data_IF_609147165193
#
_entry.id   IF_609147165193
#
_cell.length_a   1.000
_cell.length_b   1.000
_cell.length_c   1.000
_cell.angle_alpha   90.00
_cell.angle_beta   90.00
_cell.angle_gamma   90.00
#
_symmetry.space_group_name_H-M   'P 1'
#
loop_
_entity.id
_entity.type
_entity.pdbx_description
1 polymer ?
#
# COMPACT_ATOMS: atom_id res chain seq x y z
N UNK A 1 6.64 -12.72 37.10
CA UNK A 1 6.85 -12.35 35.52
C UNK A 1 8.40 -12.18 35.53
N UNK A 2 9.08 -11.95 34.60
CA UNK A 2 10.22 -12.08 33.85
C UNK A 2 10.42 -10.75 33.70
N UNK A 3 11.82 -10.31 34.01
CA UNK A 3 12.61 -8.79 33.18
C UNK A 3 12.98 -9.44 32.04
N UNK A 4 12.01 -8.76 31.00
CA UNK A 4 11.92 -9.43 29.78
C UNK A 4 12.15 -7.67 29.27
N UNK A 5 13.14 -7.28 28.29
CA UNK A 5 13.14 -6.20 27.54
C UNK A 5 12.32 -5.84 26.47
N UNK A 6 11.72 -5.52 26.18
CA UNK A 6 10.70 -4.98 25.02
C UNK A 6 11.01 -3.65 24.35
N UNK A 7 11.63 -4.14 22.89
CA UNK A 7 12.20 -2.92 22.28
C UNK A 7 11.23 -3.27 20.75
N UNK A 8 10.62 -2.14 20.30
CA UNK A 8 9.73 -1.99 19.25
C UNK A 8 10.76 -0.95 18.00
N UNK A 9 10.56 -1.38 16.69
CA UNK A 9 10.86 -0.73 16.05
C UNK A 9 9.63 -0.48 14.63
N UNK A 10 10.27 0.98 14.40
CA UNK A 10 9.41 1.36 13.30
C UNK A 10 9.51 0.95 11.75
N UNK A 11 9.37 -0.28 11.66
CA UNK A 11 10.02 -1.14 9.98
C UNK A 11 8.83 -0.89 9.43
N UNK A 12 7.50 -0.55 9.51
CA UNK A 12 6.16 -0.52 8.39
C UNK A 12 6.02 0.36 7.54
N UNK A 13 7.29 1.56 7.84
CA UNK A 13 7.25 3.19 7.35
C UNK A 13 8.59 3.58 7.20
N UNK A 14 8.85 4.27 6.09
CA UNK A 14 9.95 4.87 5.94
C UNK A 14 10.35 5.82 7.54
N UNK A 15 9.68 6.59 7.50
CA UNK A 15 10.25 7.96 8.22
C UNK A 15 8.68 7.57 9.92
N UNK A 16 9.24 7.46 11.20
CA UNK A 16 8.32 7.06 11.85
C UNK A 16 7.29 7.88 12.76
N UNK A 17 6.27 7.60 12.69
CA UNK A 17 5.10 8.23 13.27
C UNK A 17 5.28 9.35 14.19
N UNK A 18 5.18 10.56 13.59
CA UNK A 18 5.85 12.15 15.11
C UNK A 18 7.26 12.41 14.53
N UNK A 19 8.16 11.62 13.65
CA UNK A 19 9.00 12.73 12.89
C UNK A 19 8.90 13.50 11.79
N UNK A 20 7.71 13.82 11.46
CA UNK A 20 7.07 14.94 10.28
C UNK A 20 5.92 15.30 10.78
N UNK A 21 6.18 17.04 11.28
CA UNK A 21 5.17 17.65 12.11
C UNK A 21 4.86 19.03 11.73
N UNK A 22 3.92 19.67 11.58
CA UNK A 22 3.53 21.08 11.74
C UNK A 22 4.60 21.47 12.71
N UNK A 23 4.65 22.62 12.50
CA UNK A 23 5.35 23.90 13.14
C UNK A 23 4.96 23.96 14.94
N UNK A 24 3.19 23.50 15.05
CA UNK A 24 2.64 23.71 16.16
C UNK A 24 2.61 22.22 16.47
N UNK A 25 3.74 21.52 16.06
CA UNK A 25 3.65 19.89 16.56
C UNK A 25 2.36 19.16 16.45
N UNK A 26 1.91 19.03 15.59
CA UNK A 26 0.63 18.77 15.17
C UNK A 26 0.52 17.56 13.69
N UNK A 27 0.11 16.41 13.54
CA UNK A 27 0.01 15.97 12.41
C UNK A 27 -0.45 16.15 11.39
N UNK A 28 0.04 16.85 10.07
CA UNK A 28 -0.17 17.39 8.75
C UNK A 28 -1.95 16.55 8.77
N UNK A 29 -2.74 17.42 7.94
CA UNK A 29 -4.09 17.13 7.49
C UNK A 29 -4.18 17.47 5.83
N UNK A 30 -3.28 17.83 5.65
CA UNK A 30 -3.71 18.36 4.05
C UNK A 30 -2.22 17.29 3.42
N UNK A 31 -2.29 16.85 2.17
CA UNK A 31 -0.70 15.84 1.74
C UNK A 31 0.32 16.44 1.62
N UNK A 32 0.19 17.30 0.30
CA UNK A 32 1.29 18.01 -0.03
C UNK A 32 2.18 19.09 1.25
N UNK A 33 1.76 19.67 2.03
CA UNK A 33 2.50 20.36 2.99
C UNK A 33 3.35 18.74 3.59
N UNK A 34 2.72 18.00 3.92
CA UNK A 34 3.30 16.40 4.18
C UNK A 34 4.53 16.53 3.31
N UNK A 35 3.84 15.63 2.35
CA UNK A 35 5.02 15.63 1.09
C UNK A 35 5.97 15.93 1.45
N UNK A 36 5.91 17.95 1.75
CA UNK A 36 7.60 18.33 1.39
C UNK A 36 8.04 18.18 2.43
N UNK A 37 7.78 18.15 3.68
CA UNK A 37 8.44 18.43 5.19
C UNK A 37 8.82 16.47 4.58
N UNK A 38 8.32 15.68 4.40
CA UNK A 38 8.63 13.97 4.68
C UNK A 38 10.33 14.35 3.28
N UNK A 39 9.61 14.54 2.85
CA UNK A 39 11.15 14.64 1.43
C UNK A 39 12.09 15.82 2.29
N UNK A 40 12.08 16.66 2.45
CA UNK A 40 12.74 17.48 3.99
C UNK A 40 13.73 16.16 4.88
N UNK A 41 12.55 16.43 5.19
CA UNK A 41 13.31 14.36 6.26
C UNK A 41 13.99 13.60 5.75
N UNK A 42 13.95 13.08 4.53
CA UNK A 42 14.56 12.12 4.06
C UNK A 42 15.81 12.56 3.14
N UNK A 43 15.94 13.96 3.16
CA UNK A 43 16.93 14.56 2.50
C UNK A 43 18.01 14.48 3.95
N UNK A 44 17.75 14.86 5.30
CA UNK A 44 18.66 15.05 6.45
C UNK A 44 19.49 13.62 6.23
N UNK A 45 18.82 12.37 6.42
CA UNK A 45 19.00 11.00 6.49
C UNK A 45 18.05 10.49 5.91
N UNK A 46 18.82 9.31 4.77
CA UNK A 46 17.81 8.38 4.00
C UNK A 46 18.17 7.26 5.42
N UNK A 47 16.20 6.54 5.72
CA UNK A 47 16.72 5.51 6.26
C UNK A 47 17.11 4.41 5.77
N UNK A 48 17.94 3.56 6.40
CA UNK A 48 18.82 2.14 6.13
C UNK A 48 18.27 1.12 5.94
N UNK A 49 18.05 0.43 4.96
CA UNK A 49 17.61 -1.11 5.26
C UNK A 49 18.84 -1.90 6.03
N UNK A 50 18.21 -2.98 6.03
CA UNK A 50 19.07 -3.78 7.26
C UNK A 50 19.51 -5.09 6.30
N UNK A 51 20.60 -5.47 6.55
CA UNK A 51 20.47 -7.01 6.25
C UNK A 51 19.99 -7.92 6.72
N UNK A 52 19.25 -8.96 6.18
CA UNK A 52 18.99 -10.48 6.69
C UNK A 52 19.63 -11.24 7.82
N UNK A 53 19.62 -11.70 8.98
CA UNK A 53 20.10 -12.34 9.81
C UNK A 53 20.67 -13.52 9.16
N UNK A 54 21.62 -14.16 9.75
CA UNK A 54 22.40 -15.60 9.39
C UNK A 54 21.54 -16.18 9.83
N UNK A 55 21.46 -17.64 9.27
CA UNK A 55 20.31 -18.19 9.02
C UNK A 55 20.50 -19.32 10.57
N UNK A 56 19.07 -19.24 11.43
CA UNK A 56 19.35 -20.34 12.40
C UNK A 56 18.41 -21.39 12.04
N UNK A 57 18.46 -21.91 13.35
CA UNK A 57 17.15 -23.02 13.51
C UNK A 57 15.71 -22.79 14.07
N UNK A 58 15.12 -23.02 13.94
CA UNK A 58 13.89 -22.68 14.53
C UNK A 58 13.09 -23.84 14.61
N UNK A 59 11.63 -24.38 15.34
CA UNK A 59 10.69 -25.09 15.60
C UNK A 59 10.30 -25.09 14.25
N UNK A 60 9.60 -25.73 14.15
CA UNK A 60 8.28 -26.19 12.58
C UNK A 60 7.46 -24.93 12.96
N UNK A 61 6.97 -24.40 12.07
CA UNK A 61 5.76 -23.63 12.24
C UNK A 61 4.54 -24.39 12.33
N UNK A 62 3.84 -23.83 13.06
CA UNK A 62 2.04 -24.23 13.34
C UNK A 62 1.45 -24.51 11.89
N UNK A 63 0.57 -25.11 11.88
CA UNK A 63 -0.32 -25.06 10.78
C UNK A 63 -0.88 -24.13 10.75
N UNK A 64 -1.36 -23.06 9.61
CA UNK A 64 -2.36 -21.36 10.29
C UNK A 64 -3.76 -22.40 9.39
N UNK A 65 -4.43 -22.46 10.41
CA UNK A 65 -6.31 -22.83 9.72
C UNK A 65 -6.90 -21.27 9.38
N UNK A 66 -7.22 -21.25 8.40
CA UNK A 66 -7.84 -19.63 7.92
C UNK A 66 -8.22 -20.46 6.35
N UNK A 67 -9.50 -19.60 6.16
CA UNK A 67 -10.02 -19.65 4.48
C UNK A 67 -9.16 -19.11 3.82
N UNK A 68 -8.36 -19.88 2.50
CA UNK A 68 -7.96 -19.31 1.47
C UNK A 68 -8.53 -19.78 0.36
N UNK A 69 -7.88 -18.51 -0.60
CA UNK A 69 -8.61 -18.55 -1.58
C UNK A 69 -7.37 -17.96 -2.99
N UNK A 70 -7.48 -18.93 -4.19
CA UNK A 70 -6.42 -18.98 -4.89
C UNK A 70 -6.22 -17.14 -5.21
N UNK A 71 -5.17 -16.85 -6.16
CA UNK A 71 -4.76 -15.73 -6.40
C UNK A 71 -3.84 -15.84 -7.52
N UNK A 72 -3.86 -15.22 -8.98
CA UNK A 72 -3.02 -14.98 -10.09
C UNK A 72 -1.52 -14.49 -9.61
N UNK A 73 -1.03 -15.98 -9.50
CA UNK A 73 1.28 -15.74 -9.15
C UNK A 73 1.69 -14.64 -10.19
N UNK A 74 1.41 -14.53 -11.49
CA UNK A 74 1.83 -14.31 -12.25
C UNK A 74 1.49 -12.57 -12.20
N UNK A 75 0.44 -12.13 -11.38
CA UNK A 75 0.02 -10.81 -11.28
C UNK A 75 0.56 -10.55 -9.49
N UNK A 76 0.62 -11.15 -8.79
CA UNK A 76 1.05 -11.22 -7.52
C UNK A 76 2.38 -12.08 -7.03
N UNK A 77 3.41 -11.49 -6.22
CA UNK A 77 4.00 -11.80 -6.16
C UNK A 77 3.89 -13.21 -4.78
N UNK A 78 4.35 -14.46 -4.60
CA UNK A 78 3.79 -15.33 -3.93
C UNK A 78 4.90 -15.70 -2.44
N UNK A 79 6.06 -14.72 -3.54
CA UNK A 79 7.27 -15.18 -2.48
C UNK A 79 8.07 -14.01 -2.59
N UNK A 80 9.54 -14.04 -1.35
CA UNK A 80 10.21 -12.53 -1.38
C UNK A 80 11.19 -12.10 -2.55
N UNK A 81 11.73 -13.55 -2.71
CA UNK A 81 12.28 -13.20 -4.43
C UNK A 81 11.67 -12.74 -5.60
N UNK A 82 10.75 -13.65 -5.37
CA UNK A 82 9.73 -13.05 -6.95
C UNK A 82 8.99 -11.25 -6.66
N UNK A 83 9.08 -11.03 -5.25
CA UNK A 83 8.44 -9.53 -5.21
C UNK A 83 9.74 -8.84 -4.95
N UNK A 84 11.09 -8.89 -4.66
CA UNK A 84 11.97 -7.98 -4.98
C UNK A 84 12.73 -8.06 -6.96
N UNK A 85 12.47 -8.94 -7.61
CA UNK A 85 12.65 -9.26 -8.66
C UNK A 85 11.96 -8.36 -9.51
N UNK A 86 10.16 -8.18 -9.02
CA UNK A 86 9.26 -7.13 -9.68
C UNK A 86 9.64 -5.39 -9.26
N UNK A 87 9.89 -5.41 -8.15
CA UNK A 87 10.59 -4.09 -7.51
C UNK A 87 11.42 -3.81 -8.33
N UNK A 88 12.47 -4.80 -8.74
CA UNK A 88 13.93 -4.15 -9.41
C UNK A 88 13.28 -3.72 -11.02
N UNK A 89 12.55 -5.00 -11.63
CA UNK A 89 12.34 -4.64 -12.78
C UNK A 89 11.31 -3.66 -13.13
N UNK A 90 10.34 -3.10 -12.63
CA UNK A 90 9.37 -2.00 -11.89
C UNK A 90 10.29 -0.68 -12.33
N UNK A 91 11.18 -0.30 -11.21
CA UNK A 91 12.00 0.42 -11.19
C UNK A 91 13.16 0.91 -12.06
N UNK A 92 13.44 -0.08 -12.74
CA UNK A 92 14.27 -0.32 -13.88
C UNK A 92 13.61 0.11 -15.60
N UNK A 93 12.08 -0.01 -15.78
CA UNK A 93 11.79 0.50 -16.67
C UNK A 93 10.32 1.29 -16.70
N UNK A 94 9.80 0.67 -15.85
CA UNK A 94 8.01 1.44 -15.72
C UNK A 94 8.04 2.23 -14.82
N UNK A 95 9.00 2.74 -14.02
CA UNK A 95 8.65 3.85 -13.05
C UNK A 95 9.17 4.77 -13.88
N UNK A 96 10.04 5.04 -14.82
CA UNK A 96 10.46 6.41 -15.49
C UNK A 96 8.66 6.86 -16.33
N UNK A 97 8.34 5.96 -16.93
CA UNK A 97 6.72 6.39 -17.58
C UNK A 97 5.59 6.13 -17.00
N UNK A 98 5.82 6.45 -15.66
CA UNK A 98 5.09 6.01 -14.31
C UNK A 98 3.68 6.81 -14.44
N UNK A 99 4.06 8.09 -14.59
CA UNK A 99 3.40 9.61 -14.92
C UNK A 99 1.91 9.36 -15.91
N UNK A 100 3.06 9.12 -16.58
CA UNK A 100 1.88 8.98 -18.37
C UNK A 100 1.39 7.61 -18.23
N UNK A 101 1.60 6.42 -17.49
CA UNK A 101 0.62 5.00 -17.63
C UNK A 101 -0.07 4.64 -16.57
N UNK A 102 -0.33 5.50 -15.35
CA UNK A 102 -0.85 4.71 -14.39
C UNK A 102 -2.58 5.25 -14.26
N UNK A 103 -2.87 5.90 -15.18
CA UNK A 103 -4.54 6.83 -15.35
C UNK A 103 -4.90 5.61 -16.38
N UNK A 104 -4.33 4.46 -17.04
CA UNK A 104 -4.39 3.68 -18.30
C UNK A 104 -5.10 2.50 -17.67
N UNK A 105 -6.23 2.17 -17.41
CA UNK A 105 -6.08 0.48 -16.84
C UNK A 105 -5.98 -0.83 -17.54
N UNK A 106 -5.84 -0.19 -18.82
CA UNK A 106 -5.47 -1.31 -20.11
C UNK A 106 -4.23 -1.49 -20.43
N UNK A 107 -3.13 -0.32 -19.86
CA UNK A 107 -1.85 -1.02 -19.55
C UNK A 107 -1.44 -1.06 -18.45
N UNK A 108 -0.04 -1.83 -18.48
CA UNK A 108 0.70 -3.01 -17.25
C UNK A 108 1.50 -1.56 -16.56
N UNK A 109 0.79 -0.38 -16.36
CA UNK A 109 1.83 1.09 -16.07
C UNK A 109 1.88 1.28 -14.39
N UNK A 110 1.63 0.12 -13.60
CA UNK A 110 1.55 0.08 -11.83
C UNK A 110 2.45 -1.07 -11.69
N UNK A 111 3.30 -0.74 -10.25
CA UNK A 111 4.09 -2.23 -9.81
C UNK A 111 3.82 -3.10 -9.18
N UNK A 112 2.46 -3.48 -9.26
CA UNK A 112 1.42 -4.47 -8.02
C UNK A 112 2.39 -4.82 -7.13
N UNK A 113 2.58 -3.61 -6.29
CA UNK A 113 3.55 -4.06 -5.06
C UNK A 113 2.91 -3.87 -4.05
N UNK A 114 1.68 -3.74 -4.37
CA UNK A 114 0.73 -3.65 -2.69
C UNK A 114 0.23 -4.53 -2.06
N UNK A 115 0.27 -5.79 -2.35
CA UNK A 115 -0.20 -6.71 -1.40
C UNK A 115 1.12 -6.95 -0.89
N UNK A 116 2.69 -7.25 -1.37
CA UNK A 116 3.90 -7.39 -0.76
C UNK A 116 4.22 -5.92 0.92
N UNK A 117 3.87 -4.90 -0.04
CA UNK A 117 3.82 -3.80 0.98
C UNK A 117 3.12 -3.32 2.73
N UNK A 118 1.61 -4.24 2.04
CA UNK A 118 0.62 -4.55 3.06
C UNK A 118 0.83 -5.47 3.90
N UNK A 119 1.67 -6.47 3.74
CA UNK A 119 1.92 -7.67 4.48
C UNK A 119 3.12 -7.84 4.99
N UNK A 120 3.98 -7.20 4.25
CA UNK A 120 5.30 -6.79 5.37
C UNK A 120 6.47 -7.98 4.55
N UNK A 121 5.75 -8.16 3.04
CA UNK A 121 7.03 -8.83 2.34
C UNK A 121 8.28 -8.21 1.81
N UNK A 122 7.71 -7.07 1.72
CA UNK A 122 8.80 -5.63 1.06
C UNK A 122 8.44 -4.76 1.87
N UNK A 123 9.61 -4.09 2.34
CA UNK A 123 9.75 -2.75 2.87
C UNK A 123 9.47 -1.47 2.16
N UNK A 124 9.07 -0.65 2.89
CA UNK A 124 9.45 1.04 1.70
C UNK A 124 10.73 1.07 1.97
N UNK A 125 11.79 0.76 2.84
CA UNK A 125 12.72 1.19 2.81
C UNK A 125 13.34 0.64 1.30
N UNK A 126 13.20 -0.83 1.22
CA UNK A 126 13.69 -1.49 -0.08
C UNK A 126 13.71 -1.00 -1.30
N UNK A 127 12.13 -0.26 -1.01
CA UNK A 127 11.45 0.32 -2.34
C UNK A 127 12.03 1.97 -2.49
N UNK A 128 12.11 2.51 -1.74
CA UNK A 128 12.71 4.02 -1.87
C UNK A 128 14.09 3.60 -2.39
N UNK A 129 15.13 2.78 -2.04
CA UNK A 129 16.47 2.48 -2.26
C UNK A 129 16.29 1.84 -3.75
N UNK A 130 15.91 1.27 -4.17
CA UNK A 130 15.68 0.54 -5.36
C UNK A 130 15.79 1.80 -6.31
N UNK A 131 14.57 2.29 -5.63
CA UNK A 131 13.91 3.77 -6.58
C UNK A 131 15.50 4.72 -6.96
N UNK A 132 15.84 4.80 -5.81
CA UNK A 132 16.72 5.92 -5.70
C UNK A 132 17.86 5.65 -6.27
N UNK A 133 18.30 4.13 -6.94
CA UNK A 133 19.16 3.27 -7.40
C UNK A 133 19.09 3.48 -9.08
N UNK A 134 18.12 3.57 -9.35
CA UNK A 134 17.52 3.28 -10.88
C UNK A 134 17.30 5.16 -11.14
N UNK A 135 16.61 5.48 -10.33
CA UNK A 135 16.80 7.03 -10.78
C UNK A 135 16.76 8.11 -9.48
N UNK A 136 18.07 8.73 -9.44
CA UNK A 136 18.60 9.34 -8.51
C UNK A 136 17.97 10.62 -8.14
N UNK A 137 17.28 11.52 -9.12
CA UNK A 137 16.79 12.54 -9.33
C UNK A 137 15.03 12.38 -8.65
N UNK A 138 14.79 11.35 -8.31
CA UNK A 138 13.01 11.20 -8.23
C UNK A 138 12.79 11.96 -6.71
N UNK A 139 13.96 12.32 -6.42
CA UNK A 139 13.60 13.36 -4.93
C UNK A 139 13.55 15.05 -5.22
N UNK A 140 13.86 14.83 -6.03
CA UNK A 140 13.84 16.68 -6.87
C UNK A 140 13.10 16.61 -7.78
N UNK A 141 11.81 15.66 -8.44
CA UNK A 141 11.46 15.70 -9.16
C UNK A 141 11.42 15.27 -10.72
N UNK A 142 12.45 14.50 -10.41
CA UNK A 142 12.92 13.61 -11.79
C UNK A 142 12.20 12.42 -12.36
N UNK A 143 12.82 11.60 -12.74
CA UNK A 143 11.77 10.30 -13.37
C UNK A 143 11.91 9.41 -12.01
N UNK A 144 10.55 8.83 -12.09
CA UNK A 144 10.40 7.98 -10.60
C UNK A 144 9.94 8.98 -8.87
N UNK A 145 9.33 10.30 -9.40
CA UNK A 145 8.64 11.06 -8.38
C UNK A 145 7.09 10.68 -7.93
N UNK A 146 6.60 10.78 -9.45
CA UNK A 146 5.58 10.28 -9.16
C UNK A 146 4.97 9.03 -8.43
N UNK A 147 6.23 7.98 -8.70
CA UNK A 147 6.06 6.66 -8.34
C UNK A 147 5.98 7.26 -6.45
N UNK A 148 7.76 8.02 -6.09
CA UNK A 148 7.99 8.25 -4.96
C UNK A 148 6.49 8.82 -4.00
N UNK A 149 6.02 9.64 -4.78
CA UNK A 149 4.82 10.23 -4.68
C UNK A 149 3.70 9.14 -3.94
N UNK A 150 3.25 8.39 -4.47
CA UNK A 150 2.44 7.18 -3.84
C UNK A 150 2.97 6.60 -2.67
N UNK A 151 4.22 6.44 -2.59
CA UNK A 151 4.82 5.94 -1.48
C UNK A 151 4.93 6.47 -0.35
N UNK A 152 4.89 8.01 -0.35
CA UNK A 152 4.25 9.12 0.57
C UNK A 152 3.39 9.39 0.88
N UNK A 153 2.16 8.84 -0.17
CA UNK A 153 1.02 8.62 0.29
C UNK A 153 0.18 7.47 1.61
N UNK A 154 1.20 6.58 0.93
CA UNK A 154 1.28 5.40 2.06
C UNK A 154 1.59 5.92 3.30
N UNK A 155 3.04 6.41 3.62
CA UNK A 155 3.02 6.91 5.17
C UNK A 155 2.06 8.09 5.33
N UNK A 156 1.21 8.70 4.80
CA UNK A 156 0.58 9.73 5.20
C UNK A 156 -0.65 9.50 5.69
N UNK A 157 -0.91 8.45 5.00
CA UNK A 157 -2.06 7.41 5.77
C UNK A 157 -1.89 7.17 7.02
N UNK A 158 -0.65 6.37 7.25
CA UNK A 158 -0.43 5.79 8.14
C UNK A 158 -0.08 6.30 9.03
N UNK A 159 0.72 7.68 9.33
CA UNK A 159 0.37 8.45 10.07
C UNK A 159 -0.52 9.03 10.73
N UNK A 160 -1.60 9.23 9.68
CA UNK A 160 -2.74 9.93 10.16
C UNK A 160 -3.72 8.71 10.88
N UNK A 161 -3.75 7.57 10.35
CA UNK A 161 -4.00 6.80 11.43
C UNK A 161 -3.51 6.43 12.75
N UNK A 162 -2.20 6.83 12.98
CA UNK A 162 -1.69 6.97 14.37
C UNK A 162 -2.09 7.93 14.92
N UNK A 163 -2.17 9.55 14.47
CA UNK A 163 -2.90 10.50 15.47
C UNK A 163 -4.37 10.58 15.44
N UNK A 164 -4.89 9.31 14.86
CA UNK A 164 -6.30 10.32 14.79
C UNK A 164 -6.71 8.82 14.46
N UNK A 165 -6.42 7.88 15.79
CA UNK A 165 -7.42 6.48 16.14
C UNK A 165 -8.95 6.26 15.93
N UNK A 166 -9.68 7.61 15.43
CA UNK A 166 -11.23 7.05 15.07
C UNK A 166 -11.16 6.71 13.73
N UNK A 167 -10.19 7.08 12.97
CA UNK A 167 -10.08 6.22 11.28
C UNK A 167 -10.23 4.97 11.24
N UNK A 168 -9.62 3.80 12.46
CA UNK A 168 -10.00 2.50 12.52
C UNK A 168 -10.80 2.03 13.48
N UNK A 169 -11.37 3.07 13.81
CA UNK A 169 -12.65 2.71 14.80
C UNK A 169 -14.49 3.27 13.71
N UNK A 170 -14.25 3.09 12.44
CA UNK A 170 -15.33 3.71 11.84
C UNK A 170 -16.27 4.63 11.52
N UNK A 171 -15.48 5.33 11.97
CA UNK A 171 -15.55 7.37 12.34
C UNK A 171 -15.14 8.24 10.92
N UNK A 172 -15.80 8.96 10.46
CA UNK A 172 -15.01 9.69 9.56
C UNK A 172 -14.12 10.65 9.99
N UNK A 173 -13.01 10.97 8.83
CA UNK A 173 -12.25 12.24 9.38
C UNK A 173 -12.97 13.66 9.51
N UNK A 174 -13.71 14.14 8.63
CA UNK A 174 -14.80 15.16 8.75
C UNK A 174 -16.00 14.93 9.50
N UNK A 175 -16.06 15.50 10.85
CA UNK A 175 -17.38 15.18 12.04
C UNK A 175 -18.46 15.04 11.04
N UNK A 176 -19.20 16.69 9.87
CA UNK A 176 -20.05 16.72 9.61
C UNK A 176 -20.54 15.02 8.94
N UNK A 177 -19.84 14.75 8.55
CA UNK A 177 -20.16 13.96 6.92
C UNK A 177 -20.97 12.73 7.76
N UNK A 178 -20.79 12.19 9.51
CA UNK A 178 -21.41 11.61 10.54
C UNK A 178 -22.65 11.59 10.19
N UNK A 179 -23.09 12.84 9.58
CA UNK A 179 -24.69 13.04 10.13
C UNK A 179 -25.06 13.02 8.31
N UNK A 180 -24.89 12.47 7.31
CA UNK A 180 -25.40 12.38 5.81
C UNK A 180 -26.30 11.40 6.11
N UNK A 181 -27.32 11.22 5.83
CA UNK A 181 -28.40 10.50 5.31
C UNK A 181 -28.21 9.68 4.17
N UNK A 182 -27.32 8.69 4.92
CA UNK A 182 -27.07 7.46 3.63
C UNK A 182 -28.64 7.00 3.38
N UNK A 183 -28.45 6.78 1.66
CA UNK A 183 -30.07 5.28 1.40
C UNK A 183 -29.34 4.50 2.04
N UNK A 184 -30.63 3.55 2.68
CA UNK A 184 -31.02 2.47 2.89
C UNK A 184 -31.40 1.43 1.74
N UNK A 185 -30.63 1.18 0.60
CA UNK A 185 -31.21 0.41 -0.24
C UNK A 185 -30.42 -0.51 -0.85
N UNK A 186 -30.13 -2.28 -0.09
CA UNK A 186 -29.76 -3.11 -0.08
C UNK A 186 -29.67 -4.03 -1.48
N UNK A 187 -30.95 -4.00 -2.46
CA UNK A 187 -31.04 -4.13 -3.86
C UNK A 187 -29.81 -3.25 -4.24
N UNK A 188 -29.62 -2.03 -4.47
CA UNK A 188 -28.70 -0.91 -5.30
C UNK A 188 -27.18 -1.78 -4.50
N UNK A 189 -27.11 -1.63 -3.48
CA UNK A 189 -25.99 -2.32 -2.74
C UNK A 189 -25.38 -3.59 -3.33
N UNK A 190 -26.59 -4.53 -3.15
CA UNK A 190 -25.94 -5.87 -3.91
C UNK A 190 -25.72 -6.02 -5.15
N UNK A 191 -26.50 -4.95 -6.07
CA UNK A 191 -26.45 -5.07 -7.39
C UNK A 191 -24.50 -4.67 -8.11
N UNK A 192 -24.04 -3.35 -7.17
CA UNK A 192 -22.95 -2.69 -7.25
C UNK A 192 -21.95 -3.30 -6.85
N UNK A 193 -22.26 -4.54 -5.63
CA UNK A 193 -21.30 -5.43 -5.73
C UNK A 193 -20.67 -6.66 -6.24
N UNK A 194 -22.23 -6.69 -7.51
CA UNK A 194 -21.61 -8.08 -8.62
C UNK A 194 -21.56 -6.72 -9.49
N UNK A 195 -21.16 -6.11 -9.75
CA UNK A 195 -20.90 -5.26 -10.99
C UNK A 195 -21.86 -4.77 -11.86
N UNK A 196 -23.42 -4.99 -11.47
CA UNK A 196 -24.60 -4.70 -12.39
C UNK A 196 -24.75 -3.29 -12.47
N UNK A 197 -24.41 -3.14 -14.34
CA UNK A 197 -24.76 -1.69 -14.11
C UNK A 197 -25.83 -0.74 -13.94
N UNK A 198 -25.82 0.42 -13.39
CA UNK A 198 -26.38 1.57 -13.45
C UNK A 198 -26.72 2.95 -14.50
N UNK A 199 -25.48 2.99 -14.69
CA UNK A 199 -24.77 3.77 -15.43
C UNK A 199 -23.56 3.07 -16.50
N UNK A 200 -23.34 3.33 -17.71
CA UNK A 200 -22.61 2.60 -18.83
C UNK A 200 -20.83 3.20 -18.67
N UNK A 201 -20.41 3.94 -17.85
CA UNK A 201 -19.19 4.89 -17.78
C UNK A 201 -18.50 4.16 -16.23
N UNK A 202 -19.17 3.47 -15.60
CA UNK A 202 -18.95 2.78 -14.25
C UNK A 202 -18.83 1.41 -13.95
N UNK A 203 -17.37 0.85 -15.17
CA UNK A 203 -16.76 -0.29 -14.68
C UNK A 203 -15.70 -0.56 -15.39
N UNK A 204 -14.56 -1.45 -14.89
CA UNK A 204 -14.54 -2.40 -13.79
C UNK A 204 -13.34 -2.05 -12.67
N UNK A 205 -14.23 -2.15 -11.97
CA UNK A 205 -13.71 -3.58 -10.50
C UNK A 205 -14.21 -4.22 -9.93
N UNK A 206 -15.55 -4.80 -9.66
CA UNK A 206 -15.73 -5.49 -8.90
C UNK A 206 -16.01 -7.08 -9.65
N UNK A 207 -16.26 -7.11 -10.66
CA UNK A 207 -15.84 -8.33 -11.50
C UNK A 207 -14.54 -9.22 -11.30
N UNK A 208 -13.64 -7.74 -11.11
CA UNK A 208 -11.76 -8.00 -11.30
C UNK A 208 -11.57 -8.76 -9.69
N UNK A 209 -12.59 -8.43 -8.50
CA UNK A 209 -11.73 -8.61 -7.19
C UNK A 209 -12.95 -9.52 -6.52
N UNK A 210 -14.18 -10.26 -7.50
CA UNK A 210 -14.55 -11.72 -7.12
C UNK A 210 -14.16 -13.10 -8.55
N UNK A 211 -13.56 -13.60 -8.80
CA UNK A 211 -13.14 -15.17 -9.05
C UNK A 211 -14.90 -15.24 -9.45
N UNK A 212 -15.23 -15.66 -10.73
CA UNK A 212 -16.89 -16.26 -10.95
C UNK A 212 -16.85 -17.34 -10.32
N UNK A 213 -18.22 -17.15 -9.66
CA UNK A 213 -18.65 -18.12 -8.55
C UNK A 213 -19.04 -19.03 -9.93
N UNK A 214 -18.47 -19.83 -9.92
CA UNK A 214 -18.21 -21.75 -10.58
C UNK A 214 -20.01 -21.53 -10.72
N UNK A 215 -20.50 -21.58 -12.12
CA UNK A 215 -21.96 -22.46 -12.43
C UNK A 215 -22.08 -23.81 -12.55
N UNK A 216 -22.15 -24.69 -11.56
CA UNK A 216 -22.05 -25.76 -11.49
C UNK A 216 -23.26 -25.73 -12.15
N UNK A 217 -23.52 -25.66 -13.44
CA UNK A 217 -24.47 -26.52 -14.15
C UNK A 217 -24.27 -27.84 -14.71
N UNK A 218 -24.59 -28.85 -14.34
CA UNK A 218 -23.82 -30.20 -14.54
C UNK A 218 -24.52 -30.17 -16.37
N UNK A 219 -23.97 -31.04 -16.74
CA UNK A 219 -24.46 -32.01 -17.88
C UNK A 219 -23.74 -33.67 -17.47
N UNK A 220 -24.03 -34.21 -17.78
CA UNK A 220 -24.11 -35.80 -17.68
C UNK A 220 -22.82 -36.57 -17.55
#
# INVERSE_FOLDING_TARGET
MRDVICQGFDDSVLLPPGSVLTGGGEMYKVFTPFKNAFIRRLRDGLPACVAAPKPRQAPPLPELYYPQTPFDGLLFAADEKTALARLRAFCQQAAADYEGQRDFPAVEGTSRLSPCLAIGVLSPRQCLHRLLTEHPAALDGGAGATWLNELIWREFYRHLMVYYPKLCKGRPFTAWTDKVAWRAEEAALQAWQRGRPVFRLLMPPCASLTPPAGCITGCA
#
